data_IF_640288623338
#
_entry.id   IF_640288623338
#
_cell.length_a   1.000
_cell.length_b   1.000
_cell.length_c   1.000
_cell.angle_alpha   90.00
_cell.angle_beta   90.00
_cell.angle_gamma   90.00
#
_symmetry.space_group_name_H-M   'P 1'
#
loop_
_entity.id
_entity.type
_entity.pdbx_description
1 polymer ?
#
# COMPACT_ATOMS: atom_id res chain seq x y z
N UNK A 1 -17.66 -10.44 6.32
CA UNK A 1 -18.53 -10.63 4.91
C UNK A 1 -17.44 -10.35 3.87
N UNK A 2 -17.92 -10.85 2.62
CA UNK A 2 -17.41 -10.86 1.62
C UNK A 2 -16.82 -9.64 0.98
N UNK A 3 -16.82 -8.54 1.42
CA UNK A 3 -16.24 -7.27 0.68
C UNK A 3 -15.53 -6.59 1.62
N UNK A 4 -15.57 -6.98 2.41
CA UNK A 4 -14.11 -6.71 3.26
C UNK A 4 -12.88 -7.87 2.72
N UNK A 5 -13.00 -8.52 2.81
CA UNK A 5 -12.16 -10.69 2.37
C UNK A 5 -11.60 -9.70 0.96
N UNK A 6 -12.62 -9.41 0.32
CA UNK A 6 -12.03 -9.14 -1.54
C UNK A 6 -11.58 -7.86 -1.28
N UNK A 7 -11.88 -6.42 -0.59
CA UNK A 7 -10.57 -5.40 -0.37
C UNK A 7 -9.20 -5.79 0.45
N UNK A 8 -9.34 -6.76 1.36
CA UNK A 8 -8.25 -7.36 2.10
C UNK A 8 -7.46 -7.77 0.88
N UNK A 9 -7.86 -8.48 -0.18
CA UNK A 9 -6.62 -9.24 -1.37
C UNK A 9 -6.78 -8.57 -2.02
N UNK A 10 -7.01 -7.62 -2.76
CA UNK A 10 -6.73 -6.59 -3.26
C UNK A 10 -5.49 -5.70 -2.78
N UNK A 11 -5.52 -5.58 -1.41
CA UNK A 11 -4.59 -4.61 -0.99
C UNK A 11 -2.74 -5.79 0.10
N UNK A 12 -3.72 -7.01 -0.13
CA UNK A 12 -2.36 -7.78 0.34
C UNK A 12 -1.57 -8.31 -1.38
N UNK A 13 -2.57 -7.31 -2.49
CA UNK A 13 -1.53 -8.14 -3.47
C UNK A 13 -0.33 -7.28 -4.33
N UNK A 14 0.31 -7.57 -3.46
CA UNK A 14 1.70 -6.30 -3.55
C UNK A 14 1.91 -6.36 -4.83
N UNK A 15 2.32 -7.98 -5.21
CA UNK A 15 2.91 -8.02 -6.89
C UNK A 15 2.08 -7.28 -8.06
N UNK A 16 0.90 -7.40 -7.60
CA UNK A 16 0.00 -6.92 -8.85
C UNK A 16 -0.12 -4.88 -8.63
N UNK A 17 0.31 -4.17 -7.70
CA UNK A 17 0.86 -2.98 -7.19
C UNK A 17 0.96 -2.10 -8.78
N UNK A 18 1.76 -2.43 -9.80
CA UNK A 18 2.23 -1.85 -10.85
C UNK A 18 1.47 -1.65 -11.80
N UNK A 19 0.12 -2.24 -12.18
CA UNK A 19 -0.49 -2.52 -12.91
C UNK A 19 -1.57 -1.58 -13.26
N UNK A 20 -1.44 -0.73 -11.79
CA UNK A 20 -2.67 0.17 -11.52
C UNK A 20 -2.16 1.28 -10.43
N UNK A 21 -1.48 1.07 -9.72
CA UNK A 21 -0.98 2.68 -8.82
C UNK A 21 0.17 3.22 -9.85
N UNK A 22 -0.44 4.62 -9.93
CA UNK A 22 0.52 5.92 -10.97
C UNK A 22 2.18 5.78 -10.03
N UNK A 23 2.05 5.56 -9.39
CA UNK A 23 3.70 5.68 -8.45
C UNK A 23 4.33 4.44 -8.33
N UNK A 24 3.77 3.39 -8.10
CA UNK A 24 4.59 2.11 -8.11
C UNK A 24 4.88 1.61 -9.55
N UNK A 25 6.27 1.38 -9.77
CA UNK A 25 7.18 1.14 -10.78
C UNK A 25 7.61 -0.23 -10.92
N UNK A 26 7.74 -1.08 -9.86
CA UNK A 26 7.78 -2.52 -10.11
C UNK A 26 7.45 -2.73 -8.57
N UNK A 27 7.14 -3.94 -8.46
CA UNK A 27 7.07 -5.06 -7.24
C UNK A 27 7.68 -6.63 -7.44
N UNK A 28 8.59 -6.73 -6.38
CA UNK A 28 8.94 -8.20 -6.49
C UNK A 28 8.40 -9.16 -4.93
N UNK A 29 8.15 -10.30 -5.33
CA UNK A 29 7.90 -11.05 -4.40
C UNK A 29 8.66 -11.68 -3.76
N UNK A 30 9.52 -11.26 -2.87
CA UNK A 30 10.53 -12.60 -2.00
C UNK A 30 10.25 -13.74 -1.69
N UNK A 31 9.17 -13.36 -1.06
CA UNK A 31 8.45 -14.81 -0.22
C UNK A 31 7.31 -14.37 0.23
N UNK A 32 6.78 -15.49 0.91
CA UNK A 32 5.36 -15.17 0.92
C UNK A 32 4.17 -16.55 1.55
N UNK A 33 3.61 -16.28 2.61
CA UNK A 33 3.35 -17.19 3.35
C UNK A 33 1.79 -17.03 3.73
N UNK A 34 0.90 -17.12 4.31
CA UNK A 34 -0.41 -17.04 4.51
C UNK A 34 -0.63 -16.08 5.68
N UNK A 35 0.74 -15.52 6.30
CA UNK A 35 0.51 -14.45 6.98
C UNK A 35 1.71 -13.18 6.95
N UNK A 36 2.86 -13.95 6.51
CA UNK A 36 3.72 -13.19 6.11
C UNK A 36 4.30 -12.83 4.51
N UNK A 37 4.39 -11.52 3.59
CA UNK A 37 5.38 -11.46 2.61
C UNK A 37 6.16 -10.22 3.06
N UNK A 38 7.03 -10.53 1.80
CA UNK A 38 8.62 -9.74 1.71
C UNK A 38 8.30 -9.68 0.49
N UNK A 39 8.56 -8.27 0.24
CA UNK A 39 8.28 -7.46 -1.38
C UNK A 39 9.29 -6.74 -1.41
N UNK A 40 10.22 -6.54 -2.45
CA UNK A 40 10.90 -5.23 -2.80
C UNK A 40 9.79 -4.58 -3.86
N UNK A 41 9.47 -3.06 -3.52
CA UNK A 41 8.78 -2.28 -4.08
C UNK A 41 9.56 -1.05 -4.39
N UNK A 42 9.86 -0.64 -6.08
CA UNK A 42 10.31 0.40 -6.86
C UNK A 42 9.02 1.79 -7.26
N UNK A 43 9.34 2.82 -6.81
CA UNK A 43 8.31 4.11 -6.57
C UNK A 43 9.32 5.26 -7.36
N UNK A 44 8.06 5.23 -7.95
CA UNK A 44 8.88 6.44 -8.85
C UNK A 44 7.77 8.02 -9.10
N UNK A 45 8.23 9.14 -8.93
CA UNK A 45 7.58 10.33 -8.44
C UNK A 45 8.40 11.69 -8.96
N UNK A 46 7.66 12.60 -9.60
CA UNK A 46 8.49 13.87 -10.13
C UNK A 46 9.88 13.47 -10.35
N UNK A 47 10.30 12.19 -11.57
CA UNK A 47 11.62 12.10 -11.96
C UNK A 47 12.21 11.34 -10.42
N UNK A 48 12.06 10.79 -9.39
CA UNK A 48 13.09 10.51 -8.25
C UNK A 48 12.26 8.83 -8.44
N UNK A 49 13.44 7.72 -8.64
CA UNK A 49 12.93 6.37 -8.59
C UNK A 49 13.87 5.81 -7.18
N UNK A 50 13.10 5.70 -6.25
CA UNK A 50 13.69 4.39 -5.58
C UNK A 50 13.06 3.20 -5.16
N UNK A 51 13.93 2.16 -4.53
CA UNK A 51 13.47 0.41 -4.08
C UNK A 51 13.64 1.01 -3.01
N UNK A 52 12.66 0.17 -2.02
CA UNK A 52 12.59 -0.19 -0.55
C UNK A 52 11.81 -1.85 -0.70
N UNK A 53 12.66 -2.24 0.39
CA UNK A 53 12.06 -3.76 0.69
C UNK A 53 11.15 -3.12 2.29
N UNK A 54 10.26 -4.15 2.07
CA UNK A 54 8.83 -4.04 3.22
C UNK A 54 8.68 -5.33 3.78
N UNK A 55 7.84 -5.57 4.68
CA UNK A 55 7.62 -6.42 5.57
C UNK A 55 6.34 -6.41 5.74
N UNK A 56 5.15 -7.35 4.87
CA UNK A 56 4.18 -7.15 5.29
C UNK A 56 3.50 -7.85 6.03
N UNK A 57 2.63 -7.64 7.23
CA UNK A 57 1.69 -8.96 7.85
C UNK A 57 0.32 -8.51 8.17
N UNK A 58 0.03 -10.14 7.20
CA UNK A 58 -1.73 -10.46 6.94
C UNK A 58 -1.72 -11.12 8.29
N UNK A 59 -2.85 -9.98 8.56
CA UNK A 59 -4.17 -10.94 9.61
C UNK A 59 -4.99 -10.80 9.43
N UNK A 60 -5.99 -11.96 8.47
CA UNK A 60 -6.90 -12.23 7.80
C UNK A 60 -8.07 -12.07 9.03
N UNK A 61 -7.85 -12.79 10.04
CA UNK A 61 -9.02 -13.22 10.49
C UNK A 61 -9.66 -11.24 11.40
N UNK A 62 -8.43 -10.76 11.52
CA UNK A 62 -8.96 -9.43 12.91
C UNK A 62 -8.84 -8.29 11.26
N UNK A 63 -8.90 -9.07 9.89
CA UNK A 63 -8.65 -7.58 9.00
C UNK A 63 -7.49 -6.50 8.89
N UNK A 64 -6.48 -6.73 9.45
CA UNK A 64 -5.18 -5.67 9.75
C UNK A 64 -4.72 -6.86 8.52
N UNK A 65 -3.68 -5.28 7.75
CA UNK A 65 -2.26 -5.96 7.40
C UNK A 65 -1.57 -5.12 7.53
N UNK A 66 0.20 -5.04 7.87
CA UNK A 66 0.71 -3.87 8.71
C UNK A 66 1.73 -4.21 7.44
N UNK A 67 3.00 -3.49 7.29
CA UNK A 67 3.91 -3.11 6.42
C UNK A 67 4.88 -2.32 7.44
N UNK A 68 5.77 -3.07 7.76
CA UNK A 68 6.84 -2.56 8.28
C UNK A 68 8.09 -2.67 6.88
N UNK A 69 9.05 -1.54 7.66
CA UNK A 69 10.36 -1.00 6.66
C UNK A 69 11.34 -2.06 7.33
N UNK A 70 12.17 -2.63 5.88
CA UNK A 70 13.36 -3.34 6.04
C UNK A 70 14.41 -2.71 5.49
N UNK A 71 14.79 -2.20 4.30
CA UNK A 71 15.73 -1.58 3.64
C UNK A 71 15.47 -0.34 2.71
N UNK A 72 16.00 0.58 2.44
CA UNK A 72 16.28 1.50 1.38
C UNK A 72 15.96 3.00 1.73
N UNK A 73 15.31 3.60 1.49
CA UNK A 73 16.05 4.68 1.64
C UNK A 73 14.85 5.94 2.75
N UNK A 74 14.30 5.37 3.94
CA UNK A 74 13.76 5.75 4.72
C UNK A 74 14.31 5.71 5.66
N UNK A 75 13.90 6.30 6.73
CA UNK A 75 14.68 6.86 8.06
C UNK A 75 14.00 5.78 9.02
N UNK A 76 12.60 5.62 8.60
CA UNK A 76 11.86 4.62 9.14
C UNK A 76 10.19 4.65 8.18
N UNK A 77 9.22 4.20 8.24
CA UNK A 77 7.98 3.72 7.51
C UNK A 77 7.34 2.80 8.42
N UNK A 78 5.84 3.48 8.76
CA UNK A 78 4.86 2.70 9.09
C UNK A 78 3.50 2.54 8.81
N UNK A 79 3.32 1.57 8.04
CA UNK A 79 1.64 1.69 7.74
C UNK A 79 0.97 0.29 8.12
N UNK A 80 -0.58 0.53 8.25
CA UNK A 80 -1.42 -0.26 8.30
C UNK A 80 -2.55 -0.20 7.64
N UNK A 81 -3.39 -1.37 7.47
CA UNK A 81 -4.65 -1.28 7.11
C UNK A 81 -5.70 -1.61 7.82
N UNK A 82 -6.86 -1.19 8.13
CA UNK A 82 -7.67 -1.79 9.09
C UNK A 82 -8.95 -2.36 7.91
N UNK A 83 -9.67 -3.17 7.99
CA UNK A 83 -11.13 -3.62 6.87
C UNK A 83 -11.74 -3.94 8.05
N UNK A 84 -12.65 -3.42 8.37
CA UNK A 84 -14.20 -3.19 9.11
C UNK A 84 -15.20 -3.90 8.51
N UNK A 85 -16.36 -4.57 8.56
CA UNK A 85 -17.62 -4.72 8.34
C UNK A 85 -18.41 -3.40 8.17
N UNK A 86 -18.86 -2.63 7.49
CA UNK A 86 -19.82 -1.64 7.08
C UNK A 86 -21.20 -1.78 6.56
N UNK A 87 -22.43 -1.28 6.96
CA UNK A 87 -23.60 -1.22 6.50
C UNK A 87 -23.65 -1.36 5.11
N UNK A 88 -23.00 0.00 4.38
CA UNK A 88 -22.64 0.43 2.75
C UNK A 88 -21.96 -0.85 2.24
N UNK A 89 -21.02 -1.95 2.69
CA UNK A 89 -19.87 -2.37 2.41
C UNK A 89 -18.66 -2.60 3.29
N UNK A 90 -17.66 -1.90 3.35
CA UNK A 90 -16.45 -1.80 4.37
C UNK A 90 -16.00 -0.86 5.03
N UNK A 91 -15.50 -0.11 5.87
CA UNK A 91 -15.09 0.59 6.43
C UNK A 91 -13.20 0.39 6.48
N UNK A 92 -12.51 1.37 5.69
CA UNK A 92 -11.06 1.34 5.84
C UNK A 92 -10.62 2.16 6.53
N UNK A 93 -9.40 2.21 7.53
CA UNK A 93 -8.95 3.12 8.02
C UNK A 93 -7.30 2.54 7.85
N UNK A 94 -6.82 3.55 7.52
CA UNK A 94 -5.15 3.60 6.57
C UNK A 94 -4.76 4.92 7.34
N UNK A 95 -3.79 3.97 7.98
CA UNK A 95 -2.29 4.89 8.03
C UNK A 95 -1.40 4.70 7.86
N UNK A 96 -0.42 5.55 7.42
CA UNK A 96 1.21 5.94 7.14
C UNK A 96 1.79 6.77 7.63
N UNK A 97 3.20 7.02 8.01
CA UNK A 97 3.97 7.18 8.77
C UNK A 97 5.44 7.25 8.38
N UNK A 98 6.41 8.16 8.11
CA UNK A 98 7.64 7.90 7.32
C UNK A 98 8.26 9.13 7.31
N UNK A 99 9.70 8.38 7.08
CA UNK A 99 10.37 10.00 6.66
C UNK A 99 11.76 9.11 5.92
N UNK A 100 12.17 10.33 4.63
CA UNK A 100 13.55 10.06 4.17
C UNK A 100 14.43 10.41 4.88
N UNK A 101 15.43 9.35 4.65
CA UNK A 101 16.82 10.05 4.64
C UNK A 101 17.27 11.37 4.00
N UNK A 102 17.29 11.23 2.94
CA UNK A 102 17.57 12.46 2.34
C UNK A 102 16.55 13.80 2.38
N UNK A 103 16.91 15.13 2.30
CA UNK A 103 16.15 15.96 3.21
C UNK A 103 15.68 16.49 2.02
N UNK A 104 16.17 16.77 0.68
CA UNK A 104 15.36 16.88 -0.22
C UNK A 104 14.35 16.04 -1.06
N UNK A 105 14.46 14.84 -0.74
CA UNK A 105 13.42 13.87 -0.78
C UNK A 105 12.23 14.37 0.22
N UNK A 106 12.42 14.54 1.60
CA UNK A 106 11.44 14.50 2.33
C UNK A 106 10.54 15.82 2.22
N UNK A 107 11.51 16.89 1.45
CA UNK A 107 10.47 18.33 1.16
C UNK A 107 9.86 17.91 0.17
N UNK A 108 10.24 17.62 -0.87
CA UNK A 108 9.30 16.94 -2.04
C UNK A 108 7.77 16.27 -1.52
N UNK A 109 8.21 15.26 -1.24
CA UNK A 109 6.96 14.75 -0.35
C UNK A 109 6.51 15.37 1.02
N UNK A 110 6.80 15.89 1.23
CA UNK A 110 6.18 17.11 2.00
C UNK A 110 5.10 17.86 1.15
N UNK A 111 5.57 18.23 -0.42
CA UNK A 111 4.58 19.50 -0.73
C UNK A 111 3.45 18.36 -1.08
N UNK A 112 3.64 17.23 -1.90
CA UNK A 112 2.90 16.41 -2.85
C UNK A 112 1.95 15.33 -1.82
N UNK A 113 2.66 15.32 -0.54
CA UNK A 113 1.79 14.01 0.13
C UNK A 113 0.32 13.96 -0.16
N UNK A 114 -0.18 15.15 0.11
CA UNK A 114 -1.98 14.66 0.10
C UNK A 114 -2.44 14.46 -1.37
N UNK A 115 -1.87 14.95 -2.88
CA UNK A 115 -1.53 14.25 -3.68
C UNK A 115 -1.75 12.94 -4.16
N UNK A 116 -0.54 12.42 -3.38
CA UNK A 116 0.05 11.12 -3.74
C UNK A 116 -0.99 10.29 -3.06
N UNK A 117 -1.70 10.74 -1.83
CA UNK A 117 -2.54 9.53 -0.78
C UNK A 117 -4.10 9.80 -1.76
N UNK A 118 -4.12 10.78 -2.61
CA UNK A 118 -5.68 10.70 -3.21
C UNK A 118 -5.61 10.25 -4.17
N UNK A 119 -4.67 10.03 -5.03
CA UNK A 119 -4.32 9.68 -5.94
C UNK A 119 -4.05 7.89 -5.84
N UNK A 120 -3.56 7.50 -4.34
CA UNK A 120 -3.64 6.05 -4.02
C UNK A 120 -5.07 5.56 -3.92
N UNK A 121 -5.13 6.25 -3.26
CA UNK A 121 -6.76 5.93 -2.69
C UNK A 121 -8.19 5.97 -3.55
N UNK A 122 -7.89 6.77 -4.46
CA UNK A 122 -8.68 6.74 -6.15
C UNK A 122 -8.26 5.26 -7.06
N UNK A 123 -6.76 5.15 -6.85
CA UNK A 123 -6.33 3.95 -7.60
C UNK A 123 -6.94 2.59 -7.31
N UNK A 124 -7.01 2.51 -6.00
CA UNK A 124 -7.73 1.01 -5.39
C UNK A 124 -9.17 1.36 -5.41
N UNK A 125 -9.70 2.25 -5.31
CA UNK A 125 -11.23 2.61 -5.65
C UNK A 125 -11.41 1.82 -7.09
N UNK A 126 -10.98 2.34 -7.85
CA UNK A 126 -10.98 2.00 -9.24
C UNK A 126 -10.62 0.84 -9.69
N UNK A 127 -9.78 0.23 -9.20
CA UNK A 127 -9.55 -1.18 -9.30
C UNK A 127 -9.96 -2.28 -8.59
N UNK A 128 -10.83 -1.98 -7.54
CA UNK A 128 -12.19 -2.74 -7.00
C UNK A 128 -12.99 -2.64 -7.62
N UNK A 129 -13.17 -1.98 -8.34
CA UNK A 129 -14.72 -1.32 -9.21
C UNK A 129 -14.17 -2.19 -10.39
N UNK A 130 -13.02 -2.63 -10.89
CA UNK A 130 -12.71 -3.31 -12.35
C UNK A 130 -12.46 -4.47 -11.69
N UNK A 131 -12.40 -4.76 -10.73
CA UNK A 131 -12.39 -6.94 -10.31
C UNK A 131 -13.42 -7.25 -9.80
N UNK A 132 -14.09 -6.73 -9.25
CA UNK A 132 -15.37 -6.87 -8.40
C UNK A 132 -16.97 -6.37 -8.72
N UNK A 133 -16.85 -5.09 -9.71
CA UNK A 133 -17.89 -4.71 -10.40
C UNK A 133 -18.50 -3.14 -9.36
N UNK A 134 -19.66 -2.59 -9.56
CA UNK A 134 -19.88 -1.48 -9.03
C UNK A 134 -20.55 -1.93 -8.20
N UNK A 135 -20.75 -1.15 -7.03
CA UNK A 135 -21.19 -1.95 -5.50
C UNK A 135 -22.37 -0.67 -4.89
#
# INVERSE_FOLDING_TARGET
GVVEELLFDLVADVGRYPEFLPWCRAARIRSKTDTLLVADVVIGFKGITEKFTSRVTLDRPNGIIRTAYEDGPFKYLNNHWVFEPHPDGCLIDFYVDFEFRSKMLQKIIEVFFNEAVRRMVGAFEARAHELYGPK
#
